data_IF_972662159178
#
_entry.id   IF_972662159178
#
_cell.length_a   1.000
_cell.length_b   1.000
_cell.length_c   1.000
_cell.angle_alpha   90.00
_cell.angle_beta   90.00
_cell.angle_gamma   90.00
#
_symmetry.space_group_name_H-M   'P 1'
#
loop_
_entity.id
_entity.type
_entity.pdbx_description
1 polymer ?
#
# COMPACT_ATOMS: atom_id res chain seq x y z
N UNK A 1 -5.38 12.22 -13.19
CA UNK A 1 -4.86 10.98 -13.27
C UNK A 1 -5.72 10.09 -13.20
N UNK A 2 -5.53 8.91 -14.44
CA UNK A 2 -6.78 7.82 -14.39
C UNK A 2 -6.07 6.64 -13.73
N UNK A 3 -6.47 6.03 -12.84
CA UNK A 3 -6.73 4.68 -12.37
C UNK A 3 -6.67 3.83 -13.38
N UNK A 4 -6.00 3.01 -13.48
CA UNK A 4 -6.10 1.36 -14.88
C UNK A 4 -6.50 0.75 -13.30
N UNK A 5 -7.94 0.47 -13.33
CA UNK A 5 -8.28 -0.54 -12.07
C UNK A 5 -8.07 -2.24 -12.67
N UNK A 6 -8.03 -2.05 -13.60
CA UNK A 6 -7.85 -3.41 -14.17
C UNK A 6 -6.60 -4.05 -13.92
N UNK A 7 -5.41 -3.78 -14.54
CA UNK A 7 -4.38 -3.30 -14.41
C UNK A 7 -3.98 -3.32 -12.59
N UNK A 8 -4.24 -2.82 -11.97
CA UNK A 8 -4.26 -2.04 -10.43
C UNK A 8 -4.78 -3.54 -9.70
N UNK A 9 -5.84 -4.09 -9.87
CA UNK A 9 -6.57 -5.47 -9.81
C UNK A 9 -5.34 -6.51 -9.40
N UNK A 10 -5.21 -6.76 -10.98
CA UNK A 10 -4.39 -7.94 -11.49
C UNK A 10 -2.78 -7.99 -10.95
N UNK A 11 -2.56 -6.71 -10.25
CA UNK A 11 -1.36 -6.68 -9.52
C UNK A 11 -1.33 -6.67 -8.66
N UNK A 12 -2.67 -6.56 -7.64
CA UNK A 12 -2.66 -7.00 -6.09
C UNK A 12 -2.67 -8.27 -5.91
N UNK A 13 -3.99 -8.70 -6.71
CA UNK A 13 -3.81 -10.22 -7.01
C UNK A 13 -2.74 -10.97 -7.07
N UNK A 14 -1.49 -10.85 -7.61
CA UNK A 14 -0.22 -11.53 -7.88
C UNK A 14 0.61 -11.03 -6.76
N UNK A 15 0.20 -10.24 -6.01
CA UNK A 15 1.46 -9.53 -4.66
C UNK A 15 1.48 -10.57 -4.03
N UNK A 16 1.99 -10.43 -2.54
CA UNK A 16 1.54 -11.45 -1.43
C UNK A 16 0.73 -11.14 -0.58
N UNK A 17 -0.33 -12.09 -0.55
CA UNK A 17 -1.77 -11.95 0.04
C UNK A 17 -1.46 -11.62 1.22
N UNK A 18 -3.07 -11.04 2.14
CA UNK A 18 -3.08 -10.70 3.53
C UNK A 18 -2.77 -9.24 3.54
N UNK A 19 -2.30 -9.02 4.76
CA UNK A 19 -1.76 -7.57 5.22
C UNK A 19 -0.51 -7.63 5.76
N UNK A 20 -0.27 -6.31 5.45
CA UNK A 20 1.56 -5.79 5.21
C UNK A 20 1.09 -5.18 6.67
N UNK A 21 2.50 -5.25 6.93
CA UNK A 21 2.83 -4.22 8.21
C UNK A 21 4.42 -3.40 8.14
N UNK A 22 4.37 -2.77 9.27
CA UNK A 22 5.85 -2.18 9.59
C UNK A 22 6.23 -3.22 10.68
N UNK A 23 7.98 -3.61 10.12
CA UNK A 23 8.51 -4.57 10.91
C UNK A 23 9.98 -3.68 11.08
N UNK A 24 9.86 -2.63 11.90
CA UNK A 24 11.19 -1.91 12.40
C UNK A 24 11.78 -1.30 11.55
N UNK A 25 12.82 -1.07 11.86
CA UNK A 25 14.48 -0.47 10.96
C UNK A 25 15.63 -1.36 11.29
N UNK A 26 16.44 -0.73 9.99
CA UNK A 26 17.79 -1.19 10.26
C UNK A 26 18.88 -0.13 10.54
N UNK A 27 19.68 0.17 11.56
CA UNK A 27 20.28 0.70 12.42
C UNK A 27 21.50 0.65 11.96
N UNK A 28 22.60 1.28 11.36
CA UNK A 28 23.88 0.98 11.56
C UNK A 28 24.74 1.24 12.58
N UNK A 29 25.79 1.08 12.72
CA UNK A 29 26.78 1.14 14.29
C UNK A 29 27.00 2.52 14.53
N UNK A 30 27.23 3.06 13.97
CA UNK A 30 26.63 5.06 13.87
C UNK A 30 24.94 5.38 13.89
N UNK A 31 24.16 4.78 14.50
CA UNK A 31 22.87 5.21 15.25
C UNK A 31 22.20 5.81 14.05
N UNK A 32 22.60 5.78 12.76
CA UNK A 32 21.66 5.80 11.64
C UNK A 32 20.71 4.87 10.90
N UNK A 33 19.45 5.19 10.66
CA UNK A 33 18.44 4.25 10.12
C UNK A 33 19.41 4.47 8.59
N UNK A 34 18.81 3.03 8.07
CA UNK A 34 19.21 2.94 6.62
C UNK A 34 17.74 2.32 5.80
N UNK A 35 17.09 1.91 6.39
CA UNK A 35 15.73 1.29 5.90
C UNK A 35 14.65 0.79 6.69
N UNK A 36 13.70 1.22 6.81
CA UNK A 36 12.39 0.49 7.27
C UNK A 36 11.67 -0.44 6.52
N UNK A 37 11.68 -1.47 7.34
CA UNK A 37 10.76 -3.15 6.43
C UNK A 37 9.56 -2.35 6.79
N UNK A 38 8.42 -2.99 5.54
CA UNK A 38 7.23 -3.47 5.42
C UNK A 38 7.87 -4.75 5.27
N UNK A 39 6.71 -5.84 5.68
CA UNK A 39 6.46 -7.26 5.91
C UNK A 39 5.15 -7.57 6.04
N UNK A 40 4.78 -9.21 5.91
CA UNK A 40 4.00 -9.81 6.34
C UNK A 40 3.33 -9.88 7.53
N UNK A 41 2.12 -9.76 7.91
CA UNK A 41 1.31 -10.06 9.04
C UNK A 41 1.74 -10.51 9.86
N UNK A 42 2.41 -12.34 9.29
CA UNK A 42 2.37 -13.56 9.54
C UNK A 42 4.08 -13.23 9.30
N UNK A 43 5.20 -12.64 9.33
CA UNK A 43 6.53 -12.52 9.27
C UNK A 43 7.01 -12.63 7.66
N UNK A 44 7.81 -12.72 7.23
CA UNK A 44 8.73 -12.44 6.12
C UNK A 44 8.97 -10.79 5.93
N UNK A 45 10.21 -10.25 5.19
CA UNK A 45 10.19 -8.98 4.78
C UNK A 45 9.82 -8.97 3.37
N UNK A 46 8.86 -7.85 2.99
CA UNK A 46 8.61 -7.82 1.25
C UNK A 46 9.13 -6.86 0.61
N UNK A 47 9.40 -5.43 1.58
CA UNK A 47 10.08 -4.15 0.83
C UNK A 47 10.80 -3.68 1.99
N UNK A 48 11.26 -2.53 1.23
CA UNK A 48 12.31 -1.70 2.55
C UNK A 48 12.29 0.02 1.97
N UNK A 49 11.65 0.53 2.43
CA UNK A 49 12.22 2.01 2.36
C UNK A 49 13.19 2.82 2.56
N UNK A 50 13.91 3.54 1.87
CA UNK A 50 15.55 3.48 2.03
C UNK A 50 15.56 5.17 2.42
N UNK A 51 16.08 5.48 3.75
CA UNK A 51 16.26 6.74 4.42
C UNK A 51 17.26 7.50 3.73
N UNK A 52 18.25 7.41 2.81
CA UNK A 52 19.34 7.69 1.81
C UNK A 52 18.68 8.07 0.49
N UNK A 53 17.12 7.88 0.37
CA UNK A 53 16.55 8.14 -0.97
C UNK A 53 15.63 8.96 -0.92
N UNK A 54 15.54 10.03 -1.42
CA UNK A 54 14.55 11.22 -1.43
C UNK A 54 14.08 12.22 0.05
N UNK A 55 14.14 11.19 0.85
CA UNK A 55 13.75 11.72 2.33
C UNK A 55 15.55 12.60 2.55
N UNK A 56 14.42 13.59 3.52
CA UNK A 56 14.69 14.23 4.61
C UNK A 56 15.33 13.68 6.20
N UNK A 57 14.69 13.06 6.64
CA UNK A 57 14.53 12.74 7.72
C UNK A 57 13.86 11.25 8.20
N UNK A 58 14.81 10.43 9.12
CA UNK A 58 14.46 9.32 9.61
C UNK A 58 12.52 8.96 9.35
N UNK A 59 11.70 9.86 9.67
CA UNK A 59 10.56 9.97 10.33
C UNK A 59 9.83 9.68 8.67
N UNK A 60 10.21 10.43 7.43
CA UNK A 60 9.99 10.41 6.16
C UNK A 60 10.16 8.86 5.81
N UNK A 61 11.47 8.31 6.08
CA UNK A 61 11.86 6.78 5.64
C UNK A 61 10.36 6.02 6.36
N UNK A 62 10.55 5.92 7.92
CA UNK A 62 9.16 5.84 8.63
C UNK A 62 7.92 5.76 7.95
N UNK A 63 8.06 7.02 7.22
CA UNK A 63 6.09 7.48 6.80
C UNK A 63 6.12 6.05 5.53
N UNK A 64 7.26 6.62 4.81
CA UNK A 64 7.09 5.69 3.09
C UNK A 64 6.71 4.05 3.79
N UNK A 65 7.62 3.41 4.73
CA UNK A 65 6.93 2.16 4.88
C UNK A 65 5.81 1.81 4.94
N UNK A 66 5.27 2.79 6.11
CA UNK A 66 3.67 2.52 6.86
C UNK A 66 2.89 2.86 5.48
N UNK A 67 3.28 4.01 4.82
CA UNK A 67 2.28 3.95 3.53
C UNK A 67 2.23 2.67 2.75
N UNK A 68 3.43 2.43 2.43
CA UNK A 68 3.54 0.78 1.49
C UNK A 68 3.01 -0.11 2.30
N UNK A 69 2.63 -0.08 3.34
CA UNK A 69 2.26 -1.54 4.51
C UNK A 69 0.79 -0.84 4.32
N UNK A 70 0.43 -0.09 4.37
CA UNK A 70 -1.17 0.54 4.68
C UNK A 70 -1.84 0.11 3.18
N UNK A 71 -0.84 0.65 2.04
CA UNK A 71 -1.45 -0.07 0.28
C UNK A 71 -1.72 -1.72 0.03
N UNK A 72 -1.33 -2.50 0.91
CA UNK A 72 -1.18 -3.83 1.42
C UNK A 72 -2.38 -4.44 -0.23
N UNK A 73 -1.80 -5.30 -0.61
CA UNK A 73 -3.13 -5.96 -1.55
C UNK A 73 -4.65 -6.01 -1.33
N UNK A 74 -4.55 -6.55 -0.12
CA UNK A 74 -6.09 -6.98 0.24
C UNK A 74 -6.81 -5.70 0.72
N UNK A 75 -6.40 -4.52 1.01
CA UNK A 75 -6.65 -3.14 1.20
C UNK A 75 -6.89 -2.57 -0.72
N UNK A 76 -5.89 -2.69 -1.00
CA UNK A 76 -6.59 -2.07 -2.77
C UNK A 76 -7.47 -2.88 -3.10
N UNK A 77 -7.71 -4.43 -3.22
CA UNK A 77 -8.67 -4.69 -3.59
C UNK A 77 -9.91 -4.55 -2.83
N UNK A 78 -9.97 -4.19 -1.41
CA UNK A 78 -11.59 -3.43 -0.76
C UNK A 78 -11.66 -2.36 -1.33
N UNK A 79 -10.91 -1.40 -1.75
CA UNK A 79 -11.04 -0.24 -2.44
C UNK A 79 -11.47 -0.37 -3.58
N UNK A 80 -11.22 -1.31 -4.36
CA UNK A 80 -11.71 -1.40 -5.81
C UNK A 80 -12.66 -2.03 -5.77
N UNK A 81 -13.12 -2.74 -4.59
CA UNK A 81 -14.37 -3.48 -4.82
C UNK A 81 -15.85 -2.44 -4.05
N UNK A 82 -15.30 -1.70 -3.44
CA UNK A 82 -16.27 -0.20 -2.83
C UNK A 82 -16.66 0.45 -4.19
N UNK A 83 -15.19 1.16 -4.92
CA UNK A 83 -15.51 1.90 -6.08
C UNK A 83 -16.09 0.94 -7.06
N UNK A 84 -16.19 -0.11 -7.47
CA UNK A 84 -16.87 -0.33 -8.69
C UNK A 84 -18.08 -0.44 -7.66
N UNK A 85 -19.02 -0.76 -6.30
CA UNK A 85 -20.28 -0.77 -5.62
C UNK A 85 -20.56 0.47 -5.94
N UNK A 86 -19.81 1.31 -6.01
CA UNK A 86 -20.52 2.94 -5.70
C UNK A 86 -20.57 3.44 -7.15
N UNK A 87 -19.58 3.30 -8.26
CA UNK A 87 -20.61 3.46 -9.56
C UNK A 87 -21.48 2.91 -9.93
N UNK A 88 -21.54 1.25 -9.81
CA UNK A 88 -22.08 0.70 -10.39
C UNK A 88 -23.96 1.09 -9.46
N UNK A 89 -24.16 1.39 -8.66
CA UNK A 89 -24.72 1.96 -7.33
C UNK A 89 -25.25 3.77 -8.09
N UNK A 90 -24.51 3.89 -8.53
CA UNK A 90 -24.86 5.62 -8.97
C UNK A 90 -25.30 5.81 -10.96
N UNK A 91 -25.12 4.04 -11.39
CA UNK A 91 -25.69 4.33 -12.50
C UNK A 91 -27.15 3.68 -12.55
N UNK A 92 -27.22 2.84 -11.59
CA UNK A 92 -28.85 2.42 -10.99
C UNK A 92 -29.51 3.64 -10.49
N UNK A 93 -29.30 4.20 -10.02
CA UNK A 93 -29.81 5.80 -9.53
C UNK A 93 -29.86 7.09 -10.57
N UNK A 94 -29.35 7.18 -12.09
CA UNK A 94 -29.65 7.43 -12.62
C UNK A 94 -30.28 7.09 -13.53
N UNK A 95 -30.68 5.73 -13.74
CA UNK A 95 -31.32 5.19 -14.73
C UNK A 95 -33.10 5.07 -14.20
N UNK A 96 -33.20 5.05 -12.69
CA UNK A 96 -34.31 5.44 -12.17
C UNK A 96 -34.89 6.72 -12.01
N UNK A 97 -34.41 7.98 -12.63
CA UNK A 97 -34.83 8.93 -12.40
C UNK A 97 -35.33 10.09 -13.65
N UNK A 98 -35.04 8.89 -15.02
CA UNK A 98 -35.43 8.86 -16.25
C UNK A 98 -36.97 8.53 -16.56
#
# INVERSE_FOLDING_TARGET
>A
MIIDRVMLKALAEAATPGEWVTDGEYVNEHGNVLYAYVAHEKGGRIAEAFANCLVKTDEQCRANAAYIAAASPVVVLALLAEIDRLSGGEAAKEASRG
#
